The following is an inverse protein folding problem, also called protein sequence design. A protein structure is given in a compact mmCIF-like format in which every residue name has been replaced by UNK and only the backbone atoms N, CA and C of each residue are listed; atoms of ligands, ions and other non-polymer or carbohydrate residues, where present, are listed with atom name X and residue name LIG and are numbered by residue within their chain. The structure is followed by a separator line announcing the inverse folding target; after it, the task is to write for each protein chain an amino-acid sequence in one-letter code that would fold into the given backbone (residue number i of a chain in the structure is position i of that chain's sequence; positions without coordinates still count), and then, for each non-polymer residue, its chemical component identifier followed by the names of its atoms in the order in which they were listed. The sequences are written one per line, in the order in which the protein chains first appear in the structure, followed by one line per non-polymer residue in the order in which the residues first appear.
data_IF_432386108519
#
_entry.id   IF_432386108519
#
_cell.length_a   1.000
_cell.length_b   1.000
_cell.length_c   1.000
_cell.angle_alpha   90.00
_cell.angle_beta   90.00
_cell.angle_gamma   90.00
#
_symmetry.space_group_name_H-M   'P 1'
#
loop_
_entity.id
_entity.type
_entity.pdbx_description
1 polymer ?
#
# COMPACT_ATOMS: atom_id res chain seq x y z
N UNK A 1 9.13 -6.46 13.02
CA UNK A 1 9.77 -6.04 13.02
C UNK A 1 9.37 -5.41 11.38
N UNK A 2 8.64 -4.05 11.63
CA UNK A 2 9.15 -3.26 10.15
C UNK A 2 10.11 -1.50 9.83
N UNK A 3 10.81 -1.97 8.88
CA UNK A 3 11.67 -1.31 9.05
C UNK A 3 10.97 -0.06 8.08
N UNK A 4 10.81 0.56 8.78
CA UNK A 4 11.21 2.28 7.95
C UNK A 4 12.34 2.26 7.06
N UNK A 5 12.07 2.01 6.21
CA UNK A 5 13.48 1.70 5.33
C UNK A 5 13.76 3.69 5.42
N UNK A 6 14.15 4.13 5.98
CA UNK A 6 14.89 5.34 5.88
C UNK A 6 16.54 4.67 4.81
N UNK A 7 16.93 5.36 4.34
CA UNK A 7 18.37 5.18 2.51
C UNK A 7 19.30 4.80 3.92
N UNK A 8 19.28 3.68 4.04
CA UNK A 8 19.80 2.80 5.01
C UNK A 8 21.38 1.90 4.10
N UNK A 9 22.81 2.68 3.85
CA UNK A 9 23.70 2.66 3.26
C UNK A 9 24.23 1.39 4.36
N UNK A 10 24.39 0.00 4.55
CA UNK A 10 25.09 -0.96 4.82
C UNK A 10 26.34 -0.63 4.87
N UNK A 11 27.05 -1.05 5.65
CA UNK A 11 28.33 -0.24 5.90
C UNK A 11 29.18 -1.92 6.20
N UNK A 12 29.64 -2.45 5.35
CA UNK A 12 29.89 -3.79 5.47
C UNK A 12 31.59 -3.95 6.24
N UNK A 13 31.46 -4.45 7.42
CA UNK A 13 32.59 -5.01 8.38
C UNK A 13 34.04 -4.94 7.04
N UNK A 14 34.16 -4.87 6.34
CA UNK A 14 34.87 -5.23 5.26
C UNK A 14 36.02 -3.76 5.29
N UNK A 15 36.94 -3.79 5.71
CA UNK A 15 37.88 -2.24 5.65
C UNK A 15 38.37 -1.94 4.40
N UNK A 16 38.57 -3.47 3.51
CA UNK A 16 39.66 -3.29 2.54
C UNK A 16 39.12 -4.44 1.52
N UNK A 17 39.24 -3.90 0.34
CA UNK A 17 38.67 -4.94 -0.89
C UNK A 17 39.66 -5.14 -1.90
N UNK A 18 40.00 -5.92 -2.49
CA UNK A 18 41.37 -6.08 -3.43
C UNK A 18 40.55 -5.51 -5.08
N UNK A 19 40.82 -4.92 -5.66
CA UNK A 19 40.36 -4.66 -6.96
C UNK A 19 41.38 -4.18 -7.89
N UNK A 20 41.60 -4.85 -9.51
CA UNK A 20 42.66 -5.01 -9.96
C UNK A 20 44.24 -5.23 -9.01
N UNK A 21 44.62 -5.96 -8.04
CA UNK A 21 45.32 -6.56 -7.35
C UNK A 21 46.02 -5.59 -6.21
N UNK A 22 45.15 -3.90 -6.37
CA UNK A 22 45.00 -3.25 -5.31
C UNK A 22 44.24 -3.29 -4.22
N UNK A 23 45.28 -3.36 -3.02
CA UNK A 23 44.43 -3.47 -1.40
C UNK A 23 43.39 -2.00 -1.46
N UNK A 24 42.18 -1.82 -1.48
CA UNK A 24 41.76 -0.25 -1.20
C UNK A 24 40.95 -0.13 -0.32
N UNK A 25 40.83 0.69 0.88
CA UNK A 25 40.37 0.76 1.77
C UNK A 25 39.30 1.42 1.90
N UNK A 26 37.60 0.94 2.29
CA UNK A 26 36.46 1.40 2.44
C UNK A 26 36.88 2.15 3.57
N UNK A 27 35.83 3.54 3.31
CA UNK A 27 35.71 4.70 3.90
C UNK A 27 33.90 5.23 3.93
N UNK A 28 33.63 4.78 4.84
CA UNK A 28 31.97 4.94 5.35
C UNK A 28 32.18 6.69 5.03
N UNK A 29 30.99 7.10 4.14
CA UNK A 29 30.85 8.39 4.05
C UNK A 29 29.91 8.78 5.11
N UNK A 30 30.18 10.11 5.71
CA UNK A 30 29.84 10.72 6.83
C UNK A 30 28.47 11.87 6.83
N UNK A 31 28.77 12.14 5.50
CA UNK A 31 27.84 12.94 4.68
C UNK A 31 26.95 11.96 3.60
N UNK A 32 25.12 12.29 3.77
CA UNK A 32 24.38 12.16 2.60
C UNK A 32 24.73 12.30 1.38
N UNK A 33 24.52 11.50 0.65
CA UNK A 33 25.58 11.83 -0.71
C UNK A 33 24.22 12.86 -2.08
N UNK A 34 22.85 12.83 -1.67
CA UNK A 34 21.92 12.87 -1.91
C UNK A 34 21.90 14.61 -1.16
N UNK A 35 21.91 14.51 -0.03
CA UNK A 35 21.56 16.16 0.62
C UNK A 35 22.85 16.73 1.21
N UNK A 36 23.68 16.17 1.53
CA UNK A 36 25.04 16.91 2.22
C UNK A 36 24.68 16.55 3.77
N UNK A 37 23.87 16.52 3.84
CA UNK A 37 23.28 16.46 5.88
C UNK A 37 23.93 15.17 6.26
N UNK A 38 24.92 15.31 7.87
CA UNK A 38 25.16 14.45 8.36
C UNK A 38 25.08 12.64 8.73
N UNK A 39 25.32 11.64 8.38
CA UNK A 39 25.03 10.48 8.75
C UNK A 39 25.31 9.95 9.58
N UNK A 40 23.84 9.63 10.54
CA UNK A 40 23.78 8.60 11.68
C UNK A 40 24.23 7.13 11.57
N UNK A 41 25.50 6.92 12.22
CA UNK A 41 25.57 5.23 12.37
C UNK A 41 24.69 4.45 13.75
N UNK A 42 24.02 4.00 13.02
CA UNK A 42 22.82 2.89 13.68
C UNK A 42 23.09 1.63 13.82
N UNK A 43 24.24 0.91 14.47
CA UNK A 43 24.38 -0.32 14.44
C UNK A 43 25.46 -0.28 12.88
N UNK A 44 24.99 -1.29 12.27
CA UNK A 44 26.20 -1.51 10.93
C UNK A 44 25.42 -0.43 9.56
N UNK A 45 24.51 0.19 9.91
CA UNK A 45 23.77 1.10 8.86
C UNK A 45 23.77 2.91 9.03
N UNK A 46 24.12 3.50 8.00
CA UNK A 46 24.22 4.61 7.97
C UNK A 46 22.77 5.86 7.65
N UNK A 47 22.25 6.50 8.09
CA UNK A 47 20.80 7.27 8.33
C UNK A 47 20.98 8.46 8.34
N UNK A 48 20.36 9.08 7.25
CA UNK A 48 20.06 9.83 6.71
C UNK A 48 18.83 10.87 7.37
N UNK A 49 19.00 11.62 8.05
CA UNK A 49 17.78 12.58 9.72
C UNK A 49 16.98 13.14 8.73
N UNK A 50 17.93 14.03 7.89
CA UNK A 50 16.95 14.76 7.05
C UNK A 50 15.90 14.31 6.25
N UNK A 51 14.97 14.41 6.63
CA UNK A 51 13.43 14.34 5.67
C UNK A 51 13.02 15.10 4.75
N UNK A 52 13.33 15.82 5.54
CA UNK A 52 12.68 17.51 5.08
C UNK A 52 12.94 17.80 3.38
N UNK A 53 14.68 18.37 3.10
CA UNK A 53 14.93 18.56 2.20
C UNK A 53 15.80 17.58 1.79
N UNK A 54 15.98 16.39 2.05
CA UNK A 54 16.77 14.95 1.41
C UNK A 54 15.93 14.54 -0.03
N UNK A 55 16.25 14.70 -1.31
CA UNK A 55 15.67 14.04 -2.43
C UNK A 55 15.37 12.66 -2.50
N UNK A 56 16.64 11.79 -2.06
CA UNK A 56 16.54 10.84 -2.28
C UNK A 56 15.43 10.06 -0.96
N UNK A 57 15.24 10.97 0.11
CA UNK A 57 13.84 10.34 1.04
C UNK A 57 12.39 10.43 0.34
N UNK A 58 12.58 11.75 0.51
CA UNK A 58 11.09 11.84 -0.67
C UNK A 58 10.64 10.92 -2.01
N UNK A 59 12.00 10.72 -2.61
CA UNK A 59 11.74 9.54 -3.73
C UNK A 59 11.61 8.46 -3.01
N UNK A 60 11.56 7.72 -2.13
CA UNK A 60 11.51 6.10 -1.65
C UNK A 60 10.09 6.86 -0.35
N UNK A 61 9.86 7.68 -0.12
CA UNK A 61 8.66 8.23 0.57
C UNK A 61 7.07 7.79 -0.39
N UNK A 62 7.71 8.60 -1.96
CA UNK A 62 6.65 8.37 -2.64
C UNK A 62 6.68 6.96 -3.34
N UNK A 63 7.67 6.84 -3.73
CA UNK A 63 7.57 5.10 -4.33
C UNK A 63 7.07 4.00 -3.39
N UNK A 64 7.00 4.12 -1.70
CA UNK A 64 6.64 3.45 -0.80
C UNK A 64 5.00 3.77 -1.01
N UNK A 65 4.76 4.84 -1.19
CA UNK A 65 3.11 5.34 -1.54
C UNK A 65 2.43 4.88 -2.05
N UNK A 66 3.32 5.31 -3.86
CA UNK A 66 2.67 4.21 -4.95
C UNK A 66 2.56 3.19 -4.87
N UNK A 67 3.25 2.49 -4.20
CA UNK A 67 3.43 0.53 -3.89
C UNK A 67 2.02 0.20 -2.73
N UNK A 68 2.21 0.76 -2.24
CA UNK A 68 0.91 0.90 -0.65
C UNK A 68 -0.34 0.93 -1.68
N UNK A 69 -0.42 1.80 -2.42
CA UNK A 69 -1.51 2.05 -3.34
C UNK A 69 -2.31 1.56 -4.45
N UNK A 70 -1.15 0.70 -4.55
CA UNK A 70 -0.75 -0.35 -6.29
C UNK A 70 -1.09 0.70 -7.44
N UNK A 71 -0.55 2.20 -7.40
CA UNK A 71 -0.44 3.05 -8.13
C UNK A 71 0.70 2.84 -9.40
N UNK A 72 0.83 2.39 -10.08
CA UNK A 72 2.11 1.61 -10.63
C UNK A 72 2.50 2.44 -11.99
N UNK A 73 3.88 2.28 -12.06
CA UNK A 73 4.57 3.24 -12.88
C UNK A 73 5.27 4.54 -12.33
N UNK A 74 5.24 4.62 -11.33
CA UNK A 74 5.97 5.56 -10.54
C UNK A 74 7.52 5.12 -9.54
N UNK A 75 8.51 4.50 -10.10
CA UNK A 75 9.61 4.33 -10.13
C UNK A 75 10.43 5.35 -9.48
N UNK A 76 11.37 5.11 -9.35
CA UNK A 76 12.41 5.96 -8.79
C UNK A 76 13.35 6.73 -10.22
N UNK A 77 13.23 6.33 -11.30
CA UNK A 77 13.50 7.06 -12.38
C UNK A 77 12.70 7.84 -13.01
N UNK A 78 11.11 7.52 -12.85
CA UNK A 78 10.07 8.54 -13.19
C UNK A 78 9.54 8.90 -12.55
N UNK A 79 10.09 9.12 -11.16
CA UNK A 79 9.74 10.20 -10.44
C UNK A 79 10.78 11.54 -10.13
N UNK A 80 11.94 10.54 -10.41
CA UNK A 80 13.18 12.21 -10.77
C UNK A 80 13.15 12.69 -11.93
N UNK A 81 12.16 11.74 -13.39
CA UNK A 81 12.36 12.33 -14.32
C UNK A 81 11.07 13.52 -14.64
N UNK A 82 9.58 13.09 -13.65
CA UNK A 82 9.06 14.44 -13.61
C UNK A 82 8.92 15.24 -12.41
N UNK A 83 10.40 14.75 -11.46
CA UNK A 83 10.69 16.15 -10.43
C UNK A 83 9.31 16.27 -9.75
N UNK A 84 8.31 15.23 -9.23
CA UNK A 84 8.11 14.91 -8.29
C UNK A 84 8.22 14.40 -6.94
N UNK A 85 7.71 15.59 -6.19
CA UNK A 85 8.43 16.13 -4.32
C UNK A 85 7.35 15.12 -3.15
N UNK A 86 6.33 15.43 -3.62
CA UNK A 86 5.30 15.15 -2.82
C UNK A 86 3.99 14.31 -3.26
N UNK A 87 3.18 13.83 -2.19
CA UNK A 87 1.65 12.74 -2.72
C UNK A 87 0.76 13.41 -3.71
N UNK A 88 0.63 14.77 -3.05
CA UNK A 88 -0.23 16.15 -3.65
C UNK A 88 0.29 15.75 -5.56
N UNK A 89 1.76 16.01 -6.13
CA UNK A 89 2.05 16.04 -7.22
C UNK A 89 1.82 14.82 -8.19
N UNK A 90 1.23 13.78 -7.57
CA UNK A 90 1.18 12.63 -8.11
C UNK A 90 -0.23 12.38 -8.51
N UNK A 91 -0.96 13.12 -7.29
CA UNK A 91 -2.43 12.99 -7.82
C UNK A 91 -2.87 13.90 -8.37
N UNK A 92 -2.38 14.90 -8.80
CA UNK A 92 -2.77 16.27 -9.77
C UNK A 92 -1.57 16.03 -11.15
N UNK A 93 -1.29 15.19 -11.04
CA UNK A 93 -0.61 14.77 -12.06
C UNK A 93 -1.33 15.30 -13.57
N UNK A 94 -1.10 15.68 -14.89
CA UNK A 94 -1.49 15.73 -15.87
C UNK A 94 -0.55 15.37 -17.01
N UNK A 95 -1.38 15.07 -18.27
CA UNK A 95 -0.49 14.29 -19.28
C UNK A 95 0.48 15.98 -19.66
N UNK A 96 -0.16 16.74 -20.15
CA UNK A 96 0.61 18.08 -20.29
C UNK A 96 1.74 18.12 -19.85
N UNK A 97 1.97 18.12 -18.25
CA UNK A 97 3.10 17.79 -17.59
C UNK A 97 3.64 17.18 -17.79
N UNK A 98 3.51 15.89 -17.58
CA UNK A 98 4.66 14.37 -18.33
C UNK A 98 4.99 14.61 -19.47
N UNK A 99 4.40 15.29 -20.14
CA UNK A 99 4.77 15.37 -21.79
C UNK A 99 5.87 16.44 -21.66
N UNK A 100 5.88 17.48 -21.05
CA UNK A 100 6.41 18.97 -20.75
C UNK A 100 7.65 18.23 -20.30
N UNK A 101 7.80 17.43 -19.25
CA UNK A 101 8.87 16.55 -18.65
C UNK A 101 9.79 15.68 -19.32
N UNK A 102 8.98 15.20 -20.82
CA UNK A 102 9.92 14.35 -21.63
C UNK A 102 9.53 13.11 -21.74
N UNK A 103 8.48 12.55 -21.07
CA UNK A 103 7.64 11.62 -21.17
C UNK A 103 7.36 11.82 -22.18
N UNK A 104 6.98 10.46 -23.36
CA UNK A 104 5.91 9.94 -24.59
C UNK A 104 4.38 9.98 -24.08
N UNK A 105 3.73 10.33 -25.23
CA UNK A 105 2.24 10.82 -25.15
C UNK A 105 1.40 9.55 -24.65
N UNK A 106 1.70 8.59 -24.76
CA UNK A 106 1.64 7.40 -24.37
C UNK A 106 2.19 6.74 -23.21
N UNK A 107 2.86 7.32 -22.75
CA UNK A 107 3.27 7.26 -21.08
C UNK A 107 2.44 7.89 -20.29
N UNK A 108 2.89 9.28 -20.59
CA UNK A 108 1.89 10.52 -19.68
C UNK A 108 0.49 10.28 -19.31
N UNK A 109 -0.53 9.34 -20.58
CA UNK A 109 -2.05 8.98 -20.86
C UNK A 109 -2.23 7.96 -19.19
N UNK A 110 -1.21 7.02 -19.67
CA UNK A 110 -1.42 5.46 -18.70
C UNK A 110 -0.61 5.85 -17.93
N UNK A 111 0.35 6.63 -17.03
CA UNK A 111 0.30 7.32 -15.86
C UNK A 111 -0.71 7.87 -14.90
N UNK A 112 -1.07 9.20 -16.17
CA UNK A 112 -2.19 9.41 -15.35
C UNK A 112 -3.84 8.79 -15.41
N UNK A 113 -3.98 7.71 -16.30
CA UNK A 113 -4.69 6.53 -16.12
C UNK A 113 -4.48 6.07 -14.71
N UNK A 114 -4.18 5.66 -14.50
CA UNK A 114 -3.32 4.07 -13.43
C UNK A 114 -3.81 5.65 -11.81
N UNK A 115 -3.82 7.14 -11.86
CA UNK A 115 -3.69 7.41 -10.86
C UNK A 115 -5.37 7.45 -10.72
N UNK A 116 -5.67 7.75 -11.88
CA UNK A 116 -7.18 8.69 -12.27
C UNK A 116 -8.09 7.21 -11.69
N UNK A 117 -7.89 5.85 -12.26
CA UNK A 117 -8.85 5.22 -12.11
C UNK A 117 -8.36 4.32 -10.68
N UNK A 118 -7.13 4.30 -9.61
CA UNK A 118 -6.90 3.98 -8.33
C UNK A 118 -7.83 4.76 -7.38
N UNK A 119 -7.81 6.62 -8.04
CA UNK A 119 -8.58 7.06 -7.24
C UNK A 119 -9.85 7.34 -7.35
N UNK A 120 -10.78 6.79 -8.69
CA UNK A 120 -11.78 6.66 -9.05
C UNK A 120 -12.52 5.58 -7.82
N UNK A 121 -11.86 4.67 -7.59
CA UNK A 121 -11.92 3.54 -6.97
C UNK A 121 -11.84 3.23 -5.62
N UNK A 122 -11.62 4.24 -4.87
CA UNK A 122 -11.55 5.14 -4.05
C UNK A 122 -10.47 4.37 -2.97
N UNK A 123 -10.06 4.75 -1.68
CA UNK A 123 -9.04 4.45 -0.99
C UNK A 123 -9.48 4.47 0.66
N UNK A 124 -9.00 3.56 0.84
CA UNK A 124 -9.73 3.50 2.43
C UNK A 124 -8.16 4.56 3.60
N UNK A 125 -8.87 5.19 4.45
CA UNK A 125 -8.16 6.03 5.43
C UNK A 125 -6.99 5.66 5.84
N UNK A 126 -7.55 4.06 6.19
CA UNK A 126 -6.12 3.48 7.07
C UNK A 126 -4.72 2.82 5.93
N UNK A 127 -5.26 2.56 4.68
CA UNK A 127 -4.31 2.20 3.31
C UNK A 127 -3.81 3.42 3.15
N UNK A 128 -4.07 4.87 3.33
CA UNK A 128 -3.75 5.70 2.72
C UNK A 128 -2.90 6.08 3.99
N UNK A 129 -2.91 5.97 5.66
CA UNK A 129 -1.99 6.84 6.70
C UNK A 129 -0.86 5.67 6.72
N UNK A 130 -1.03 4.03 6.56
CA UNK A 130 -0.07 3.04 5.84
C UNK A 130 1.04 3.60 4.63
N UNK A 131 0.49 3.65 3.69
CA UNK A 131 1.26 4.40 2.85
C UNK A 131 1.98 5.93 2.64
N UNK A 132 1.43 6.61 3.78
CA UNK A 132 2.31 7.89 3.93
C UNK A 132 3.46 8.19 4.39
N UNK A 133 4.28 6.45 4.87
CA UNK A 133 5.58 6.66 5.42
C UNK A 133 5.53 6.83 6.70
N UNK A 134 4.79 7.36 7.46
CA UNK A 134 4.78 7.56 9.33
C UNK A 134 5.11 6.63 9.92
N UNK A 135 6.60 7.58 10.97
CA UNK A 135 7.50 6.41 11.52
C UNK A 135 6.58 5.43 12.53
N UNK A 136 6.80 4.43 12.62
CA UNK A 136 6.26 3.13 13.40
C UNK A 136 4.65 2.90 12.85
N UNK A 137 4.17 3.44 11.68
CA UNK A 137 2.68 3.50 11.44
C UNK A 137 3.21 2.29 10.04
N UNK A 138 2.75 1.16 10.08
CA UNK A 138 2.22 0.49 8.44
C UNK A 138 1.01 -0.56 8.93
N UNK A 139 0.85 -1.24 7.74
CA UNK A 139 -0.31 -2.08 7.49
C UNK A 139 -0.98 -2.29 8.89
N UNK A 140 -0.08 -3.12 9.65
CA UNK A 140 -0.45 -3.54 11.01
C UNK A 140 -0.69 -2.75 11.92
N UNK A 141 -0.44 -1.62 11.97
CA UNK A 141 -1.08 -0.44 13.07
C UNK A 141 -2.28 -0.49 12.53
N UNK A 142 -2.73 0.50 11.28
CA UNK A 142 -3.46 1.04 10.82
C UNK A 142 -4.71 -0.48 10.45
N UNK A 143 -4.69 -1.49 10.33
CA UNK A 143 -5.60 -2.41 10.86
C UNK A 143 -6.13 -2.59 11.87
N UNK A 144 -6.17 -2.41 12.58
CA UNK A 144 -5.94 -2.52 14.19
C UNK A 144 -7.03 -0.92 14.29
N UNK A 145 -6.35 0.41 14.03
CA UNK A 145 -7.38 1.90 14.32
C UNK A 145 -8.02 1.57 13.84
N UNK A 146 -9.48 1.64 14.49
CA UNK A 146 -10.75 2.38 13.86
C UNK A 146 -10.99 3.68 14.28
N UNK A 147 -11.52 4.68 13.07
CA UNK A 147 -11.88 6.10 13.21
C UNK A 147 -12.68 6.59 11.56
N UNK A 148 -13.81 7.24 12.21
CA UNK A 148 -14.54 7.98 10.83
C UNK A 148 -13.86 9.02 10.24
N UNK A 149 -12.93 9.94 10.85
CA UNK A 149 -11.91 10.98 10.13
C UNK A 149 -10.71 10.52 10.43
N UNK A 150 -9.91 10.86 9.61
CA UNK A 150 -8.01 11.07 9.66
C UNK A 150 -7.92 12.44 11.04
N UNK A 151 -8.89 13.29 10.79
CA UNK A 151 -8.86 14.25 11.59
C UNK A 151 -9.30 14.34 13.19
N UNK A 152 -9.96 13.18 13.33
CA UNK A 152 -10.88 12.93 14.87
C UNK A 152 -9.47 11.63 15.29
N UNK A 153 -8.64 11.42 15.00
CA UNK A 153 -7.33 10.41 15.91
C UNK A 153 -7.18 10.92 16.93
N UNK A 154 -7.51 10.19 17.68
CA UNK A 154 -7.24 10.98 19.14
C UNK A 154 -6.04 9.87 20.11
N UNK A 155 -5.23 9.93 20.72
CA UNK A 155 -4.24 9.35 21.54
C UNK A 155 -4.76 8.16 22.16
N UNK A 156 -5.82 8.08 22.96
CA UNK A 156 -6.63 7.23 23.65
C UNK A 156 -7.28 6.39 22.48
N UNK A 157 -7.69 6.61 21.22
CA UNK A 157 -7.94 6.05 20.38
C UNK A 157 -6.72 5.05 19.70
N UNK A 158 -5.62 5.42 19.46
CA UNK A 158 -4.47 4.76 18.97
C UNK A 158 -3.76 3.90 20.60
N UNK A 159 -4.34 3.63 21.79
CA UNK A 159 -4.24 3.23 22.84
C UNK A 159 -5.30 2.02 22.67
N UNK A 160 -6.51 2.55 23.03
CA UNK A 160 -7.70 1.43 22.87
C UNK A 160 -7.27 0.09 22.13
N UNK A 161 -6.71 0.42 20.66
CA UNK A 161 -6.23 -0.21 19.54
C UNK A 161 -5.19 -0.87 19.14
N UNK A 162 -4.49 -0.70 20.59
CA UNK A 162 -2.66 -1.34 20.77
C UNK A 162 -1.74 -0.68 20.32
N UNK A 163 -1.49 0.71 19.63
CA UNK A 163 -0.43 1.25 19.13
C UNK A 163 0.31 1.63 20.57
N UNK A 164 1.45 1.30 20.29
CA UNK A 164 2.85 2.12 21.24
C UNK A 164 2.78 3.49 21.49
N UNK A 165 3.07 4.02 22.47
CA UNK A 165 3.32 5.11 22.66
C UNK A 165 3.66 6.20 21.85
N UNK A 166 4.76 5.73 21.29
CA UNK A 166 5.32 6.61 20.06
C UNK A 166 5.24 6.61 18.79
N UNK A 167 4.33 4.94 18.63
CA UNK A 167 3.56 5.28 17.66
C UNK A 167 2.16 6.10 17.43
N UNK A 168 1.63 6.50 18.39
CA UNK A 168 0.61 6.97 18.62
C UNK A 168 0.67 8.62 18.38
N UNK A 169 2.14 8.56 19.10
CA UNK A 169 2.51 10.26 19.36
C UNK A 169 2.90 10.58 17.84
N UNK A 170 3.53 9.83 17.14
CA UNK A 170 4.07 9.97 15.34
C UNK A 170 2.66 10.55 14.43
N UNK A 171 1.93 9.54 15.02
CA UNK A 171 0.38 9.44 13.82
C UNK A 171 -0.34 10.83 14.01
N UNK A 172 -0.41 11.37 15.65
CA UNK A 172 -0.66 12.71 16.04
C UNK A 172 0.08 13.52 15.61
N UNK A 173 1.13 13.53 15.42
CA UNK A 173 2.22 14.55 14.97
C UNK A 173 1.82 14.63 13.42
N UNK A 174 2.10 13.64 13.10
CA UNK A 174 1.33 13.69 11.40
C UNK A 174 0.19 14.01 11.13
N UNK A 175 -0.92 14.17 11.88
CA UNK A 175 -2.02 14.17 11.59
C UNK A 175 -2.13 15.84 12.20
N UNK A 176 -1.07 16.63 12.62
CA UNK A 176 -1.34 17.91 13.24
C UNK A 176 -0.75 18.48 12.26
N UNK A 177 0.33 17.98 11.74
CA UNK A 177 0.96 19.44 10.56
C UNK A 177 1.04 18.56 8.72
N UNK A 178 0.76 17.39 8.76
CA UNK A 178 0.82 17.15 7.52
C UNK A 178 -0.66 16.98 6.85
N UNK A 179 -1.52 16.00 7.71
CA UNK A 179 -2.76 16.08 7.33
C UNK A 179 -3.79 17.15 6.65
N UNK A 180 -3.50 18.38 7.67
CA UNK A 180 -3.75 19.61 6.90
C UNK A 180 -3.63 20.31 5.21
N UNK A 181 -2.61 19.87 5.33
CA UNK A 181 -2.02 19.65 3.60
C UNK A 181 -2.74 19.27 2.52
N UNK A 182 -3.24 17.90 3.27
CA UNK A 182 -4.04 16.33 1.93
C UNK A 182 -4.75 17.04 2.12
N UNK A 183 -5.55 17.35 3.28
CA UNK A 183 -6.91 16.98 3.48
C UNK A 183 -8.14 17.60 2.53
N UNK A 184 -7.79 18.49 2.08
CA UNK A 184 -8.98 19.45 0.80
C UNK A 184 -8.58 17.69 -0.67
N UNK A 185 -7.61 17.34 -0.41
CA UNK A 185 -7.26 16.25 -1.68
C UNK A 185 -8.12 15.09 -1.25
N UNK A 186 -7.46 14.26 -0.41
CA UNK A 186 -7.58 13.19 -0.06
C UNK A 186 -8.99 13.00 0.95
N UNK A 187 -9.49 13.70 1.59
CA UNK A 187 -10.84 13.06 1.93
C UNK A 187 -12.14 12.75 1.31
N UNK A 188 -12.17 13.35 0.13
CA UNK A 188 -13.26 13.32 -0.77
C UNK A 188 -13.25 12.24 -1.91
N UNK A 189 -11.80 11.53 -1.88
CA UNK A 189 -11.00 10.17 -2.19
C UNK A 189 -11.30 8.91 -1.34
N UNK A 190 -11.67 9.24 -0.20
CA UNK A 190 -11.90 7.93 0.87
C UNK A 190 -13.10 7.55 0.60
N UNK A 191 -13.07 5.92 0.22
CA UNK A 191 -14.29 5.25 0.89
C UNK A 191 -14.38 5.31 2.04
N UNK A 192 -15.64 6.07 2.51
CA UNK A 192 -16.37 5.16 3.69
C UNK A 192 -16.51 3.76 3.12
N UNK A 193 -15.34 2.75 3.86
CA UNK A 193 -16.22 1.47 4.15
C UNK A 193 -17.22 1.49 4.91
N UNK A 194 -18.32 1.71 4.21
CA UNK A 194 -19.71 0.81 4.84
C UNK A 194 -19.56 -0.64 5.33
N UNK A 195 -18.91 -0.74 6.51
CA UNK A 195 -18.85 -2.05 6.95
C UNK A 195 -20.17 -2.83 6.26
N UNK A 196 -20.20 -3.44 5.34
CA UNK A 196 -21.10 -4.14 5.05
C UNK A 196 -21.20 -5.65 5.71
N UNK A 197 -21.87 -4.95 6.91
CA UNK A 197 -22.13 -6.18 7.55
C UNK A 197 -22.36 -7.58 7.31
N UNK A 198 -21.75 -8.52 7.23
CA UNK A 198 -21.60 -9.43 6.06
C UNK A 198 -23.19 -10.25 6.50
N UNK A 199 -24.50 -9.76 5.97
CA UNK A 199 -25.46 -10.64 6.25
C UNK A 199 -25.80 -11.41 5.91
N UNK A 200 -24.89 -12.24 4.73
CA UNK A 200 -24.91 -13.61 3.63
C UNK A 200 -23.32 -14.34 4.39
N UNK A 201 -23.54 -16.02 3.90
CA UNK A 201 -22.95 -16.55 4.46
C UNK A 201 -21.13 -16.16 3.59
N UNK A 202 -20.32 -16.86 4.71
CA UNK A 202 -18.85 -16.56 3.98
C UNK A 202 -18.46 -17.68 2.84
N UNK A 203 -17.78 -17.23 1.85
CA UNK A 203 -17.45 -17.93 0.83
C UNK A 203 -15.94 -17.73 0.45
N UNK A 204 -15.50 -18.70 -0.56
CA UNK A 204 -14.24 -18.40 -1.45
C UNK A 204 -14.04 -18.64 -2.33
N UNK A 205 -13.21 -18.24 -3.18
CA UNK A 205 -12.95 -18.12 -4.54
C UNK A 205 -11.91 -18.89 -4.96
N UNK A 206 -11.91 -19.36 -5.84
CA UNK A 206 -10.79 -20.30 -6.67
C UNK A 206 -10.87 -20.55 -8.06
N UNK A 207 -9.92 -20.73 -8.38
CA UNK A 207 -9.75 -21.01 -10.40
C UNK A 207 -9.75 -19.87 -11.18
N UNK A 208 -10.21 -19.67 -12.31
CA UNK A 208 -10.59 -18.32 -13.22
C UNK A 208 -12.00 -17.95 -13.20
N UNK A 209 -12.13 -16.82 -13.40
CA UNK A 209 -13.66 -16.83 -13.65
C UNK A 209 -14.40 -16.26 -14.88
N UNK A 210 -15.26 -16.45 -15.00
CA UNK A 210 -15.82 -16.22 -16.65
C UNK A 210 -16.04 -14.89 -16.87
N UNK A 211 -16.88 -14.55 -15.68
CA UNK A 211 -17.60 -12.90 -16.07
C UNK A 211 -17.06 -11.89 -15.20
N UNK A 212 -15.60 -12.11 -14.44
CA UNK A 212 -14.74 -11.32 -14.27
C UNK A 212 -13.35 -11.31 -14.08
N UNK A 213 -12.44 -9.86 -14.90
CA UNK A 213 -11.30 -10.18 -14.90
C UNK A 213 -10.32 -10.75 -14.61
N UNK A 214 -10.52 -10.35 -13.21
CA UNK A 214 -9.70 -11.20 -12.32
C UNK A 214 -10.79 -11.53 -10.57
N UNK A 215 -9.57 -12.32 -9.56
CA UNK A 215 -10.39 -12.81 -8.49
C UNK A 215 -10.85 -11.25 -7.39
N UNK A 216 -10.15 -10.12 -7.48
CA UNK A 216 -10.34 -9.39 -7.10
C UNK A 216 -11.67 -8.14 -7.17
N UNK A 217 -11.49 -8.47 -8.75
CA UNK A 217 -13.27 -7.49 -9.22
C UNK A 217 -14.19 -8.59 -8.10
N UNK A 218 -14.19 -10.08 -8.94
CA UNK A 218 -15.55 -11.08 -8.17
C UNK A 218 -15.18 -11.10 -6.67
N UNK A 219 -14.18 -10.10 -6.12
CA UNK A 219 -14.27 -10.55 -4.11
C UNK A 219 -14.91 -9.16 -4.05
N UNK A 220 -14.33 -8.15 -4.57
CA UNK A 220 -15.15 -7.04 -4.47
C UNK A 220 -16.83 -6.76 -5.09
N UNK A 221 -17.41 -7.50 -5.51
CA UNK A 221 -18.36 -7.96 -6.43
C UNK A 221 -19.19 -8.61 -4.99
N UNK A 222 -18.54 -9.53 -4.52
CA UNK A 222 -19.47 -10.50 -3.67
C UNK A 222 -19.55 -9.68 -2.50
N UNK A 223 -18.89 -8.92 -1.75
CA UNK A 223 -18.44 -7.86 -0.88
C UNK A 223 -19.78 -7.03 -0.85
N UNK A 224 -20.20 -6.69 -1.98
CA UNK A 224 -20.61 -5.64 -1.95
C UNK A 224 -22.33 -5.95 -2.15
N UNK A 225 -22.36 -7.48 -2.55
CA UNK A 225 -23.96 -8.22 -2.13
C UNK A 225 -24.02 -8.43 -0.59
N UNK A 226 -22.99 -8.64 0.00
CA UNK A 226 -23.01 -8.81 1.50
C UNK A 226 -22.72 -10.13 2.06
N UNK A 227 -21.69 -10.87 0.97
CA UNK A 227 -20.81 -12.17 1.22
C UNK A 227 -19.58 -11.65 2.19
N UNK A 228 -19.04 -12.72 3.06
CA UNK A 228 -17.44 -12.87 3.99
C UNK A 228 -17.06 -13.47 2.73
N UNK A 229 -15.90 -12.67 1.51
CA UNK A 229 -14.92 -13.57 1.08
C UNK A 229 -13.78 -13.52 2.01
N UNK A 230 -13.45 -15.57 2.27
CA UNK A 230 -12.55 -15.38 3.11
C UNK A 230 -11.45 -15.98 2.21
N UNK A 231 -9.95 -16.05 2.16
CA UNK A 231 -8.73 -15.43 1.59
C UNK A 231 -8.25 -17.40 1.15
N UNK A 232 -9.06 -18.28 2.06
CA UNK A 232 -8.88 -19.47 1.90
C UNK A 232 -10.22 -20.58 2.57
N UNK A 233 -10.07 -21.75 1.92
CA UNK A 233 -10.80 -23.02 2.13
C UNK A 233 -10.76 -23.63 4.28
N UNK A 234 -12.06 -22.99 4.78
CA UNK A 234 -11.80 -22.98 5.92
C UNK A 234 -13.56 -24.15 6.40
N UNK A 235 -13.59 -24.61 7.03
CA UNK A 235 -14.66 -25.33 7.35
C UNK A 235 -15.90 -23.95 8.12
N UNK A 236 -15.16 -22.62 7.64
CA UNK A 236 -16.25 -21.59 8.25
C UNK A 236 -16.94 -21.10 6.91
N UNK A 237 -16.20 -21.26 5.98
CA UNK A 237 -17.25 -21.09 4.57
C UNK A 237 -18.43 -22.06 4.37
N UNK A 238 -19.36 -21.53 3.41
CA UNK A 238 -20.25 -22.31 3.26
C UNK A 238 -20.53 -22.57 2.02
N UNK A 239 -19.53 -22.04 1.43
CA UNK A 239 -19.38 -22.24 -0.35
C UNK A 239 -17.91 -22.24 -1.34
N UNK A 240 -17.90 -22.68 -1.67
CA UNK A 240 -16.73 -22.86 -2.64
C UNK A 240 -17.06 -21.78 -4.01
N UNK A 241 -16.66 -20.52 -4.76
CA UNK A 241 -16.82 -20.56 -5.73
C UNK A 241 -15.80 -21.27 -6.99
N UNK A 242 -16.34 -21.59 -7.71
CA UNK A 242 -15.51 -22.41 -8.95
C UNK A 242 -15.91 -22.54 -10.33
N UNK A 243 -15.55 -21.72 -11.50
CA UNK A 243 -16.14 -21.92 -12.86
C UNK A 243 -15.50 -22.21 -13.60
N UNK A 244 -13.91 -22.97 -13.42
CA UNK A 244 -12.31 -22.95 -14.30
C UNK A 244 -12.94 -24.94 -14.47
N UNK A 245 -13.67 -25.40 -13.78
CA UNK A 245 -13.84 -27.32 -13.62
C UNK A 245 -12.81 -27.70 -13.21
N UNK A 246 -11.39 -26.70 -12.62
CA UNK A 246 -10.80 -27.31 -12.18
C UNK A 246 -10.40 -28.04 -10.82
N UNK A 247 -9.88 -29.36 -10.93
CA UNK A 247 -9.85 -29.62 -9.49
C UNK A 247 -8.22 -29.09 -8.79
N UNK A 248 -8.47 -27.83 -8.26
CA UNK A 248 -7.42 -27.06 -7.59
C UNK A 248 -7.29 -27.79 -6.23
N UNK A 249 -6.13 -27.30 -4.87
CA UNK A 249 -5.92 -28.01 -4.05
C UNK A 249 -7.26 -27.60 -3.00
N UNK A 250 -7.36 -26.39 -3.44
CA UNK A 250 -9.06 -25.55 -2.79
C UNK A 250 -10.28 -26.15 -2.89
N UNK A 251 -10.12 -26.70 -4.04
CA UNK A 251 -11.86 -27.51 -4.78
C UNK A 251 -11.49 -28.73 -3.77
N UNK A 252 -10.54 -29.78 -3.74
CA UNK A 252 -10.05 -30.82 -3.07
C UNK A 252 -10.57 -30.60 -1.81
N UNK A 253 -9.77 -29.71 -0.93
CA UNK A 253 -10.14 -29.29 0.17
C UNK A 253 -11.54 -29.22 0.40
N UNK A 254 -12.52 -28.16 -0.43
CA UNK A 254 -14.06 -28.04 -0.07
C UNK A 254 -14.31 -29.27 0.05
N UNK A 255 -14.40 -30.03 -1.33
CA UNK A 255 -14.93 -31.61 -1.39
C UNK A 255 -14.85 -32.33 -0.12
N UNK A 256 -13.27 -32.30 0.61
CA UNK A 256 -13.11 -32.80 1.51
C UNK A 256 -14.04 -33.01 3.08
N UNK A 257 -14.28 -31.12 3.44
CA UNK A 257 -14.76 -30.15 4.07
C UNK A 257 -16.16 -30.51 4.14
N UNK A 258 -16.96 -31.16 2.78
CA UNK A 258 -18.47 -31.37 2.66
C UNK A 258 -18.89 -29.83 1.92
N UNK A 259 -18.05 -29.22 1.70
CA UNK A 259 -18.34 -27.65 1.30
C UNK A 259 -18.84 -27.51 -0.11
N UNK A 260 -19.77 -27.20 -0.10
CA UNK A 260 -20.48 -26.76 -1.85
C UNK A 260 -19.77 -26.31 -2.90
N UNK A 261 -19.45 -26.87 -3.82
CA UNK A 261 -19.08 -25.92 -5.29
C UNK A 261 -19.78 -25.68 -5.96
N UNK A 262 -20.06 -24.09 -5.74
CA UNK A 262 -21.09 -23.15 -7.29
C UNK A 262 -20.49 -22.58 -7.82
N UNK A 263 -21.46 -21.96 -8.70
CA UNK A 263 -20.71 -20.60 -9.78
C UNK A 263 -21.22 -19.21 -8.55
N UNK A 264 -20.59 -18.11 -9.06
CA UNK A 264 -21.40 -16.97 -9.36
C UNK A 264 -22.73 -16.56 -9.42
N UNK A 265 -23.35 -17.19 -10.80
CA UNK A 265 -24.08 -17.07 -10.65
C UNK A 265 -25.26 -18.35 -9.63
N UNK A 266 -25.13 -19.12 -10.00
CA UNK A 266 -25.76 -19.96 -8.55
C UNK A 266 -25.78 -19.87 -7.44
N UNK A 267 -25.23 -18.92 -6.63
CA UNK A 267 -24.69 -18.24 -5.51
C UNK A 267 -26.18 -17.08 -6.08
N UNK A 268 -26.14 -16.37 -6.84
CA UNK A 268 -26.93 -15.10 -7.15
C UNK A 268 -28.36 -15.03 -6.89
N UNK A 269 -29.27 -16.90 -7.90
CA UNK A 269 -29.62 -17.32 -7.49
C UNK A 269 -30.32 -17.71 -6.31
N UNK A 270 -29.27 -18.21 -5.29
CA UNK A 270 -29.91 -18.34 -4.15
C UNK A 270 -30.24 -17.17 -2.89
N UNK A 271 -29.38 -16.14 -3.43
CA UNK A 271 -29.30 -15.08 -2.39
C UNK A 271 -29.93 -13.92 -2.93
N UNK A 272 -29.57 -13.72 -4.15
CA UNK A 272 -30.07 -12.41 -4.52
C UNK A 272 -31.72 -11.93 -5.39
N UNK A 273 -31.82 -13.07 -5.84
CA UNK A 273 -32.95 -13.29 -6.51
C UNK A 273 -34.03 -14.00 -5.74
#
# INVERSE_FOLDING_TARGET
MQFTQFLAIIVPEVETITRNGKLMKIIAPTQCPSCNSVLERVKDQLFCRNTDDCSAQSSKRLQNFCKKLKIKGFGEATLEKLGLLNFNDILTLTTEYAESRGLSAHMSEKLVEVVNSRISLGISPNDFLAACSITLIGDGAMRKLIFDSVSNITYDMCKMHGLGDKAAENLLDWVRVEWPIYQELWEPTFVKEEQVVATLPAVCITGKLNDFPNRAFAKGYLQSLGFEVKPSVTKSIKYLISEDGKESSSYKKAINNGITVITIKDLEEIYVN
#
